data_IF_367517210580
#
_entry.id   IF_367517210580
#
_cell.length_a   1.000
_cell.length_b   1.000
_cell.length_c   1.000
_cell.angle_alpha   90.00
_cell.angle_beta   90.00
_cell.angle_gamma   90.00
#
_symmetry.space_group_name_H-M   'P 1'
#
loop_
_entity.id
_entity.type
_entity.pdbx_description
1 polymer ?
#
# COMPACT_ATOMS: atom_id res chain seq x y z
N UNK A 1 -5.33 -9.21 17.86
CA UNK A 1 -4.60 -9.70 16.83
C UNK A 1 -3.34 -10.57 17.14
N UNK A 2 -3.80 -11.89 16.73
CA UNK A 2 -2.43 -12.69 16.82
C UNK A 2 -1.26 -12.36 15.82
N UNK A 3 -0.28 -11.50 16.04
CA UNK A 3 0.78 -11.06 14.93
C UNK A 3 1.32 -12.33 14.35
N UNK A 4 0.94 -12.37 13.11
CA UNK A 4 0.92 -13.61 12.32
C UNK A 4 1.78 -12.42 11.29
N UNK A 5 2.80 -13.04 10.81
CA UNK A 5 3.33 -12.08 9.71
C UNK A 5 2.09 -12.76 8.35
N UNK A 6 2.50 -11.37 7.31
CA UNK A 6 1.25 -11.69 5.97
C UNK A 6 2.55 -11.38 4.86
N UNK A 7 2.01 -11.91 3.77
CA UNK A 7 2.35 -11.24 2.67
C UNK A 7 1.09 -10.98 1.80
N UNK A 8 0.69 -9.47 1.35
CA UNK A 8 -0.37 -9.51 0.26
C UNK A 8 0.45 -9.33 -1.13
N UNK A 9 0.13 -9.99 -1.59
CA UNK A 9 0.91 -10.06 -3.22
C UNK A 9 -0.01 -9.47 -4.18
N UNK A 10 -0.01 -8.18 -4.80
CA UNK A 10 -0.60 -7.60 -5.82
C UNK A 10 -0.43 -7.98 -7.19
N UNK A 11 -0.01 -8.56 -8.02
CA UNK A 11 0.52 -8.77 -9.52
C UNK A 11 2.05 -9.05 -8.79
N UNK A 12 2.99 -7.77 -9.58
CA UNK A 12 4.16 -7.75 -9.28
C UNK A 12 4.66 -7.02 -7.60
N UNK A 13 3.74 -6.97 -6.95
CA UNK A 13 3.72 -5.88 -5.95
C UNK A 13 3.57 -6.75 -4.22
N UNK A 14 4.50 -6.74 -3.48
CA UNK A 14 4.39 -7.16 -2.32
C UNK A 14 4.34 -6.50 -1.57
N UNK A 15 3.35 -6.55 -0.45
CA UNK A 15 3.23 -5.75 0.65
C UNK A 15 3.09 -6.80 1.75
N UNK A 16 3.98 -6.07 2.95
CA UNK A 16 4.08 -6.78 4.33
C UNK A 16 3.67 -6.14 5.28
N UNK A 17 2.97 -4.49 4.84
CA UNK A 17 2.80 -4.00 6.18
C UNK A 17 1.26 -3.22 5.67
N UNK A 18 0.38 -3.05 6.26
CA UNK A 18 -1.10 -2.39 6.06
C UNK A 18 -1.30 -1.86 7.12
N UNK A 19 -1.93 -0.08 6.87
CA UNK A 19 -1.25 0.47 8.28
C UNK A 19 -3.06 0.88 8.33
N UNK A 20 -3.14 1.93 9.23
CA UNK A 20 -4.75 2.44 9.42
C UNK A 20 -4.56 3.72 9.16
N UNK A 21 -3.56 4.52 9.17
CA UNK A 21 -3.68 5.96 8.36
C UNK A 21 -2.80 6.12 7.01
N UNK A 22 -2.99 6.57 6.39
CA UNK A 22 -2.18 7.56 5.53
C UNK A 22 -0.92 8.22 5.78
N UNK A 23 -1.04 8.67 7.02
CA UNK A 23 0.49 9.25 7.42
C UNK A 23 1.03 8.32 8.07
N UNK A 24 0.61 7.16 8.30
CA UNK A 24 1.42 6.25 8.66
C UNK A 24 2.72 5.42 7.73
N UNK A 25 2.48 5.52 6.86
CA UNK A 25 3.76 5.37 5.43
C UNK A 25 4.84 6.24 5.84
N UNK A 26 4.56 6.72 6.71
CA UNK A 26 6.28 8.28 6.75
C UNK A 26 6.64 7.95 7.99
N UNK A 27 7.48 6.99 7.87
CA UNK A 27 8.83 6.97 9.25
C UNK A 27 9.66 8.43 9.46
N UNK A 28 8.85 8.63 10.75
CA UNK A 28 9.39 10.09 11.18
C UNK A 28 10.83 9.46 11.84
N UNK A 29 11.34 8.66 12.29
CA UNK A 29 12.73 8.48 13.14
C UNK A 29 14.08 8.54 12.03
N UNK A 30 13.60 8.07 10.47
CA UNK A 30 14.37 8.32 9.19
C UNK A 30 14.55 9.92 8.67
N UNK A 31 15.43 9.76 8.08
CA UNK A 31 16.39 11.29 7.71
C UNK A 31 15.14 11.40 6.66
N UNK A 32 14.89 12.66 6.53
CA UNK A 32 13.84 12.95 4.96
C UNK A 32 14.15 12.06 3.75
N UNK A 33 15.12 12.31 3.18
CA UNK A 33 16.09 12.01 2.31
C UNK A 33 15.64 10.11 2.46
N UNK A 34 15.42 9.40 3.03
CA UNK A 34 15.18 8.05 3.23
C UNK A 34 13.72 7.97 3.44
N UNK A 35 12.99 9.10 3.43
CA UNK A 35 11.08 8.78 3.84
C UNK A 35 10.87 8.01 2.69
N UNK A 36 9.61 7.28 2.59
CA UNK A 36 8.50 7.16 2.12
C UNK A 36 8.25 8.54 1.27
N UNK A 37 7.86 8.82 -0.23
CA UNK A 37 7.90 9.99 -0.85
C UNK A 37 6.43 9.92 -1.31
N UNK A 38 6.14 11.27 -2.35
CA UNK A 38 4.95 10.97 -3.12
C UNK A 38 5.38 10.09 -3.96
N UNK A 39 3.80 9.51 -4.39
CA UNK A 39 4.65 8.36 -5.24
C UNK A 39 4.50 6.52 -4.75
N UNK A 40 5.05 6.76 -3.30
CA UNK A 40 5.05 5.55 -2.47
C UNK A 40 3.84 4.48 -2.50
N UNK A 41 3.94 3.51 -2.77
CA UNK A 41 2.57 2.68 -2.59
C UNK A 41 2.33 2.57 -0.70
N UNK A 42 1.37 1.98 -0.83
CA UNK A 42 0.55 1.52 0.45
C UNK A 42 -0.70 1.00 0.75
N UNK A 43 -0.64 0.12 1.67
CA UNK A 43 -2.25 -0.56 1.79
C UNK A 43 -2.40 0.06 3.58
N UNK A 44 -3.75 0.33 3.06
CA UNK A 44 -4.47 0.53 4.16
C UNK A 44 -5.96 -0.61 4.75
N UNK A 45 -6.39 -0.14 6.28
CA UNK A 45 -8.21 -0.56 6.10
C UNK A 45 -8.19 0.75 5.81
N UNK A 46 -9.28 0.82 4.93
CA UNK A 46 -10.77 2.02 4.60
C UNK A 46 -11.60 1.61 6.15
N UNK A 47 -12.48 2.52 6.12
CA UNK A 47 -13.31 2.62 6.95
C UNK A 47 -14.70 1.81 6.83
N UNK A 48 -14.64 0.78 5.50
CA UNK A 48 -15.51 -0.43 5.83
C UNK A 48 -14.42 -1.48 6.04
N UNK A 49 -13.33 -1.33 6.29
CA UNK A 49 -12.64 -2.62 6.96
C UNK A 49 -12.41 -3.29 5.71
N UNK A 50 -12.44 -3.27 4.64
CA UNK A 50 -11.38 -3.92 3.73
C UNK A 50 -10.00 -2.88 3.57
N UNK A 51 -9.16 -4.33 2.70
CA UNK A 51 -7.76 -3.40 2.07
C UNK A 51 -7.53 -2.80 0.95
N UNK A 52 -7.34 -1.57 1.28
CA UNK A 52 -6.90 -0.45 -0.30
C UNK A 52 -5.77 -0.15 -0.80
N UNK A 53 -5.53 -0.56 -1.32
CA UNK A 53 -4.20 -0.27 -2.38
C UNK A 53 -4.43 1.11 -2.66
N UNK A 54 -3.30 2.18 -1.62
CA UNK A 54 -3.43 3.46 -2.34
C UNK A 54 -1.90 3.91 -2.56
N UNK A 55 -1.48 5.15 -3.21
CA UNK A 55 -0.49 5.92 -3.89
C UNK A 55 -0.06 6.98 -2.53
N UNK A 56 0.80 7.30 -1.82
CA UNK A 56 0.85 8.19 -1.27
C UNK A 56 1.16 9.60 -2.26
N UNK A 57 0.71 10.70 -1.04
CA UNK A 57 0.71 12.53 -2.06
C UNK A 57 0.21 11.89 -3.21
N UNK A 58 -0.51 11.07 -4.37
CA UNK A 58 -0.41 10.34 -5.50
C UNK A 58 -1.64 11.85 -6.28
N UNK A 59 -0.82 12.48 -7.25
CA UNK A 59 -1.67 13.16 -7.64
C UNK A 59 -2.08 12.49 -9.39
N UNK A 60 -3.17 12.74 -10.11
CA UNK A 60 -3.59 12.05 -11.19
C UNK A 60 -2.80 12.40 -12.00
N UNK A 61 -2.25 13.44 -11.89
CA UNK A 61 -1.96 14.11 -13.21
C UNK A 61 -0.09 13.47 -13.16
N UNK A 62 0.43 13.44 -12.12
CA UNK A 62 1.95 12.71 -12.56
C UNK A 62 2.57 11.82 -12.03
N UNK A 63 1.84 10.29 -11.05
CA UNK A 63 1.84 9.20 -11.14
C UNK A 63 0.93 8.10 -11.47
N UNK A 64 -0.08 8.80 -12.06
CA UNK A 64 -1.35 7.51 -12.77
C UNK A 64 -1.80 7.43 -10.77
N UNK A 65 -3.26 6.38 -11.02
CA UNK A 65 -3.90 5.47 -10.11
C UNK A 65 -3.11 4.49 -9.44
N UNK A 66 -3.15 4.16 -8.48
CA UNK A 66 -2.70 2.91 -8.00
C UNK A 66 -2.95 1.61 -9.12
N UNK A 67 -3.89 1.43 -9.81
CA UNK A 67 -4.42 0.40 -10.54
C UNK A 67 -3.03 0.78 -11.90
N UNK A 68 -2.77 1.78 -12.11
CA UNK A 68 -1.70 2.46 -13.34
C UNK A 68 -0.17 1.73 -12.64
N UNK A 69 -0.33 2.07 -11.44
CA UNK A 69 1.04 1.61 -10.69
C UNK A 69 1.15 0.35 -10.36
N UNK A 70 0.23 -0.63 -10.08
CA UNK A 70 0.24 -1.63 -9.78
C UNK A 70 -0.04 -3.09 -11.43
N UNK A 71 -0.34 -2.22 -12.82
CA UNK A 71 -1.21 -2.97 -13.12
C UNK A 71 -2.28 -3.27 -12.78
N UNK A 72 -3.20 -3.16 -11.87
CA UNK A 72 -4.25 -3.86 -11.25
C UNK A 72 -5.36 -3.20 -12.16
N UNK A 73 -6.06 -4.63 -12.71
CA UNK A 73 -7.47 -4.17 -13.39
C UNK A 73 -8.61 -5.13 -12.30
N UNK A 74 -10.07 -4.59 -12.57
CA UNK A 74 -11.11 -5.16 -12.12
C UNK A 74 -10.71 -6.76 -12.10
N UNK A 75 -11.01 -7.16 -10.95
CA UNK A 75 -11.14 -8.74 -10.97
C UNK A 75 -10.16 -9.24 -10.94
N UNK A 76 -8.73 -8.00 -10.96
CA UNK A 76 -7.58 -9.32 -10.80
C UNK A 76 -7.43 -9.94 -8.98
N UNK A 77 -7.06 -11.09 -9.21
CA UNK A 77 -6.32 -11.79 -7.94
C UNK A 77 -5.67 -11.25 -7.07
N UNK A 78 -5.87 -11.39 -5.94
CA UNK A 78 -4.88 -10.32 -4.83
C UNK A 78 -4.90 -11.64 -3.73
N UNK A 79 -3.82 -12.47 -3.89
CA UNK A 79 -2.99 -13.56 -2.77
C UNK A 79 -2.67 -12.76 -1.23
N UNK A 80 -3.14 -13.50 0.15
CA UNK A 80 -2.85 -12.97 1.20
C UNK A 80 -2.35 -14.65 1.54
N UNK A 81 -0.99 -14.61 2.12
CA UNK A 81 -0.72 -15.82 2.21
C UNK A 81 -0.13 -15.27 3.85
N UNK A 82 -0.27 -16.45 4.88
CA UNK A 82 -0.12 -16.22 6.83
C UNK A 82 0.87 -16.90 6.76
N UNK A 83 2.13 -16.70 7.53
CA UNK A 83 3.33 -17.24 8.15
C UNK A 83 2.39 -17.87 9.28
#
# INVERSE_FOLDING_TARGET
>A
RKGRSFELNARTTTIREIYNRYSDIINFDLEKANRRGAGDLLALFNSMNYIELAIYKSDLNTVGGASTLLGLDYRDTITISFT
#
